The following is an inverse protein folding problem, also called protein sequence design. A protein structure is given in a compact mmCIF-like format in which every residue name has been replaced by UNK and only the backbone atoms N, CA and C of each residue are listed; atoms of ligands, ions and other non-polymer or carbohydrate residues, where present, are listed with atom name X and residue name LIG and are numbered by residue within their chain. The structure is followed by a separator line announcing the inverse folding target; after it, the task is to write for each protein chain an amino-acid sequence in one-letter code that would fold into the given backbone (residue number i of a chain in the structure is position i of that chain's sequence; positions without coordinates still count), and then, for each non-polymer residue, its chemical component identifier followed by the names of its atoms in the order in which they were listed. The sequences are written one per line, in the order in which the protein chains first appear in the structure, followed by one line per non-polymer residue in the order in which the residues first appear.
data_IF_157832892447
#
_entry.id   IF_157832892447
#
_cell.length_a   1.000
_cell.length_b   1.000
_cell.length_c   1.000
_cell.angle_alpha   90.00
_cell.angle_beta   90.00
_cell.angle_gamma   90.00
#
_symmetry.space_group_name_H-M   'P 1'
#
loop_
_entity.id
_entity.type
_entity.pdbx_description
1 polymer ?
#
# COMPACT_ATOMS: atom_id res chain seq x y z
N UNK A 1 17.31 -1.71 12.57
CA UNK A 1 16.70 -1.45 11.89
C UNK A 1 15.19 -1.19 11.48
N UNK A 2 15.12 -0.34 12.92
CA UNK A 2 13.06 -0.40 13.03
C UNK A 2 13.09 1.31 11.93
N UNK A 3 13.85 1.54 11.21
CA UNK A 3 13.05 3.03 10.29
C UNK A 3 12.52 2.50 9.04
N UNK A 4 12.34 1.26 8.49
CA UNK A 4 11.88 0.97 7.20
C UNK A 4 10.69 0.16 7.47
N UNK A 5 10.67 0.06 8.94
CA UNK A 5 9.23 -0.86 9.28
C UNK A 5 8.15 0.30 9.36
N UNK A 6 8.60 1.43 9.78
CA UNK A 6 7.62 2.85 9.81
C UNK A 6 7.20 3.17 8.91
N UNK A 7 7.90 2.93 7.67
CA UNK A 7 7.81 3.80 6.07
C UNK A 7 7.25 2.68 5.38
N UNK A 8 7.40 1.71 5.08
CA UNK A 8 6.47 0.41 4.34
C UNK A 8 5.22 0.32 5.25
N UNK A 9 4.94 0.31 6.20
CA UNK A 9 3.86 0.54 6.87
C UNK A 9 2.75 1.77 6.82
N UNK A 10 3.25 2.98 6.42
CA UNK A 10 2.37 4.27 6.29
C UNK A 10 2.56 3.83 4.87
N UNK A 11 3.54 3.63 3.50
CA UNK A 11 2.67 3.56 2.59
C UNK A 11 1.36 2.18 2.18
N UNK A 12 1.93 1.16 3.07
CA UNK A 12 0.07 0.44 3.00
C UNK A 12 -0.84 0.83 3.42
N UNK A 13 -0.93 1.78 4.64
CA UNK A 13 -2.17 2.70 4.94
C UNK A 13 -2.56 3.63 4.46
N UNK A 14 -1.41 4.29 3.28
CA UNK A 14 -1.97 5.31 2.48
C UNK A 14 -2.71 4.85 1.17
N UNK A 15 -2.02 3.15 0.92
CA UNK A 15 -3.06 2.82 -0.20
C UNK A 15 -3.78 2.22 0.30
N UNK A 16 -4.28 1.77 1.52
CA UNK A 16 -5.60 1.31 1.71
C UNK A 16 -6.66 2.44 1.91
N UNK A 17 -6.59 3.36 2.31
CA UNK A 17 -6.83 5.28 2.31
C UNK A 17 -7.32 4.83 0.74
N UNK A 18 -6.86 5.13 -0.30
CA UNK A 18 -6.87 5.39 -1.59
C UNK A 18 -7.94 3.58 -2.15
N UNK A 19 -7.54 2.95 -1.65
CA UNK A 19 -8.28 1.51 -1.84
C UNK A 19 -9.68 2.10 -1.36
N UNK A 20 -10.07 1.84 0.14
CA UNK A 20 -11.62 2.12 1.04
C UNK A 20 -12.44 3.68 0.16
N UNK A 21 -11.52 4.24 -0.22
CA UNK A 21 -12.06 6.15 -0.13
C UNK A 21 -12.54 6.46 1.24
N UNK A 22 -12.75 7.71 1.26
CA UNK A 22 -13.12 8.38 2.33
C UNK A 22 -13.60 9.95 1.97
N UNK A 23 -14.58 10.73 3.14
CA UNK A 23 -14.83 11.73 2.58
C UNK A 23 -14.00 12.52 2.08
N UNK A 24 -12.12 12.25 2.80
CA UNK A 24 -10.84 13.25 2.37
C UNK A 24 -10.46 12.79 1.76
N UNK A 25 -10.44 11.41 0.49
CA UNK A 25 -9.32 10.89 -0.30
C UNK A 25 -10.67 10.03 -0.97
N UNK A 26 -10.09 10.49 -2.64
CA UNK A 26 -11.00 9.98 -3.59
C UNK A 26 -10.51 8.48 -3.40
N UNK A 27 -11.27 7.57 -4.01
CA UNK A 27 -10.95 5.93 -4.19
C UNK A 27 -10.58 6.36 -5.87
N UNK A 28 -8.89 5.71 -5.66
CA UNK A 28 -8.01 6.15 -6.75
C UNK A 28 -6.68 4.73 -6.57
N UNK A 29 -7.69 3.35 -7.50
CA UNK A 29 -6.88 2.10 -8.30
C UNK A 29 -5.56 2.73 -8.24
N UNK A 30 -5.46 3.50 -9.50
CA UNK A 30 -3.39 3.76 -9.19
C UNK A 30 -2.55 4.20 -8.45
N UNK A 31 -2.90 5.17 -7.64
CA UNK A 31 -2.26 5.29 -6.24
C UNK A 31 -2.24 4.53 -5.00
N UNK A 32 -3.52 3.74 -4.82
CA UNK A 32 -3.52 2.47 -4.29
C UNK A 32 -2.13 1.50 -4.69
N UNK A 33 -2.60 0.94 -5.68
CA UNK A 33 -1.34 0.43 -6.60
C UNK A 33 0.26 0.69 -5.94
N UNK A 34 0.75 1.95 -6.67
CA UNK A 34 1.85 2.72 -6.62
C UNK A 34 2.42 2.36 -4.79
N UNK A 35 1.28 2.88 -3.88
CA UNK A 35 1.53 2.74 -2.54
C UNK A 35 1.64 1.06 -1.89
N UNK A 36 0.77 0.42 -2.28
CA UNK A 36 0.81 -1.55 -1.99
C UNK A 36 2.12 -1.90 -2.70
N UNK A 37 2.90 -1.15 -4.10
CA UNK A 37 3.96 -1.35 -4.77
C UNK A 37 5.11 -1.13 -3.67
N UNK A 38 5.24 0.52 -3.40
CA UNK A 38 6.53 0.59 -2.92
C UNK A 38 6.80 0.02 -1.43
N UNK A 39 5.73 0.05 -0.55
CA UNK A 39 5.64 -0.78 0.40
C UNK A 39 5.69 -2.21 0.60
N UNK A 40 5.42 -3.33 -0.56
CA UNK A 40 5.79 -4.55 -0.99
C UNK A 40 7.27 -4.81 -0.68
N UNK A 41 7.99 -3.90 -2.09
CA UNK A 41 9.35 -3.50 -2.36
C UNK A 41 10.22 -3.57 -0.71
N UNK A 42 9.90 -2.60 -0.03
CA UNK A 42 10.05 -2.71 1.49
C UNK A 42 10.31 -4.23 2.40
N UNK A 43 9.43 -4.78 1.57
CA UNK A 43 9.14 -6.47 2.27
C UNK A 43 7.67 -6.23 2.95
N UNK A 44 6.77 -5.17 2.80
CA UNK A 44 5.71 -5.31 4.09
C UNK A 44 4.53 -6.41 3.77
N UNK A 45 4.40 -7.04 4.97
CA UNK A 45 3.68 -8.58 4.34
C UNK A 45 2.09 -8.07 4.33
N UNK A 46 1.63 -7.39 4.63
CA UNK A 46 0.01 -6.52 4.24
C UNK A 46 0.31 -6.40 2.46
N UNK A 47 1.19 -5.54 2.20
CA UNK A 47 1.29 -4.51 1.09
C UNK A 47 1.26 -5.80 0.10
N UNK A 48 2.32 -6.77 0.44
CA UNK A 48 2.52 -8.30 -0.24
C UNK A 48 1.45 -9.08 -0.87
N UNK A 49 0.95 -8.99 0.47
CA UNK A 49 -0.09 -10.38 0.33
C UNK A 49 -1.61 -9.25 -0.59
N UNK A 50 -1.64 -8.04 -0.33
CA UNK A 50 -3.04 -6.96 -0.77
C UNK A 50 -2.54 -7.22 -2.26
N UNK A 51 -1.10 -6.77 -2.63
CA UNK A 51 -0.51 -7.18 -3.99
C UNK A 51 -0.74 -7.93 -4.94
N UNK A 52 -1.16 -9.33 -4.04
CA UNK A 52 -0.83 -10.77 -5.07
C UNK A 52 -2.88 -10.72 -5.14
N UNK A 53 -3.42 -10.29 -4.16
CA UNK A 53 -4.65 -10.57 -3.53
C UNK A 53 -5.38 -9.75 -4.90
N UNK A 54 -4.90 -8.40 -5.02
CA UNK A 54 -5.71 -7.61 -6.51
C UNK A 54 -4.66 -8.21 -7.98
N UNK A 55 -3.72 -8.93 -7.83
CA UNK A 55 -2.70 -9.07 -8.79
C UNK A 55 -1.73 -8.22 -9.51
N UNK A 56 -1.78 -7.16 -8.56
CA UNK A 56 -1.07 -5.94 -8.71
C UNK A 56 0.83 -6.59 -8.83
N UNK A 57 1.18 -6.05 -9.63
CA UNK A 57 2.86 -6.72 -9.95
C UNK A 57 3.80 -5.81 -9.22
N UNK A 58 4.73 -6.60 -7.85
CA UNK A 58 5.41 -6.42 -6.78
C UNK A 58 7.21 -6.02 -7.07
#
# INVERSE_FOLDING_TARGET
FAADKGNSFAQYLVGDAYNKGSAVVQINHQKRNHYWQMAAQQRETRAVEQCRRYRIPI
#
